data_IF_729077258066
#
_entry.id   IF_729077258066
#
_cell.length_a   1.000
_cell.length_b   1.000
_cell.length_c   1.000
_cell.angle_alpha   90.00
_cell.angle_beta   90.00
_cell.angle_gamma   90.00
#
_symmetry.space_group_name_H-M   'P 1'
#
loop_
_entity.id
_entity.type
_entity.pdbx_description
1 polymer ?
#
# COMPACT_ATOMS: atom_id res chain seq x y z
N UNK A 1 16.37 11.03 -1.75
CA UNK A 1 15.94 10.26 -0.42
C UNK A 1 14.60 9.90 -0.98
N UNK A 2 14.13 8.26 -1.94
CA UNK A 2 13.35 8.17 -1.23
C UNK A 2 12.51 7.87 -0.01
N UNK A 3 11.52 8.13 0.75
CA UNK A 3 10.73 7.67 1.72
C UNK A 3 10.49 6.27 1.95
N UNK A 4 10.16 5.91 2.82
CA UNK A 4 9.50 4.38 3.27
C UNK A 4 8.98 4.05 4.59
N UNK A 5 8.20 3.38 4.49
CA UNK A 5 7.45 3.16 5.72
C UNK A 5 7.03 1.39 5.66
N UNK A 6 7.34 1.05 7.07
CA UNK A 6 6.95 -0.46 7.41
C UNK A 6 5.82 -0.46 8.15
N UNK A 7 5.03 -0.93 7.68
CA UNK A 7 3.17 -0.98 8.19
C UNK A 7 2.94 -2.21 7.92
N UNK A 8 1.78 -2.68 9.28
CA UNK A 8 0.90 -4.25 8.86
C UNK A 8 0.25 -4.55 7.82
N UNK A 9 0.42 -4.85 6.51
CA UNK A 9 -0.55 -4.71 5.87
C UNK A 9 -1.46 -6.27 6.38
N UNK A 10 -2.80 -5.95 6.70
CA UNK A 10 -3.96 -7.31 7.24
C UNK A 10 -4.66 -6.77 8.61
N UNK A 11 -5.52 -6.46 8.32
CA UNK A 11 -6.63 -6.49 9.49
C UNK A 11 -7.35 -8.03 9.23
N UNK A 12 -7.54 -8.67 10.17
CA UNK A 12 -8.57 -9.82 10.35
C UNK A 12 -7.63 -11.19 10.48
N UNK A 13 -8.43 -12.61 10.15
CA UNK A 13 -7.85 -13.83 10.26
C UNK A 13 -6.91 -14.10 9.40
N UNK A 14 -6.24 -13.24 8.53
CA UNK A 14 -5.13 -13.67 7.04
C UNK A 14 -3.94 -13.09 8.02
N UNK A 15 -2.51 -13.80 7.74
CA UNK A 15 -1.61 -13.21 8.51
C UNK A 15 -1.15 -11.89 8.52
N UNK A 16 -0.61 -11.05 9.30
CA UNK A 16 -0.65 -9.56 9.27
C UNK A 16 0.77 -10.08 8.79
N UNK A 17 0.79 -9.08 6.93
CA UNK A 17 2.45 -9.20 6.44
C UNK A 17 2.69 -7.61 6.73
N UNK A 18 4.16 -8.08 7.11
CA UNK A 18 4.85 -6.56 7.38
C UNK A 18 5.17 -6.06 5.93
N UNK A 19 5.10 -4.89 5.38
CA UNK A 19 5.00 -4.65 4.21
C UNK A 19 5.36 -3.13 4.20
N UNK A 20 6.89 -2.74 3.11
CA UNK A 20 7.51 -1.57 3.26
C UNK A 20 6.96 -0.94 2.25
N UNK A 21 6.29 -0.11 2.14
CA UNK A 21 5.69 0.91 1.56
C UNK A 21 6.91 1.87 1.35
N UNK A 22 6.72 2.80 -0.50
CA UNK A 22 8.07 3.15 -0.66
C UNK A 22 7.04 4.29 -1.80
N UNK A 23 7.41 5.82 -1.03
CA UNK A 23 6.96 6.79 -1.87
C UNK A 23 7.34 6.40 -3.60
N UNK A 24 6.61 6.97 -4.62
CA UNK A 24 7.09 7.05 -5.89
C UNK A 24 6.96 5.09 -6.45
N UNK A 25 6.62 4.27 -5.34
CA UNK A 25 5.86 2.66 -6.02
C UNK A 25 4.92 2.45 -5.91
N UNK A 26 4.19 1.48 -7.16
CA UNK A 26 3.11 1.58 -7.53
C UNK A 26 2.33 -0.21 -6.47
N UNK A 27 1.76 0.14 -5.80
CA UNK A 27 0.66 -0.40 -5.21
C UNK A 27 -0.94 -0.77 -5.39
N UNK A 28 -1.65 -1.62 -4.92
CA UNK A 28 -3.12 -2.29 -5.38
C UNK A 28 -3.80 -1.77 -4.06
N UNK A 29 -4.91 -1.37 -4.14
CA UNK A 29 -5.39 -0.68 -3.19
C UNK A 29 -6.79 -2.22 -3.07
N UNK A 30 -6.31 -3.20 -2.26
CA UNK A 30 -7.17 -4.42 -1.81
C UNK A 30 -7.52 -4.18 0.20
N UNK A 31 -8.59 -3.15 0.28
CA UNK A 31 -9.23 -3.33 1.48
C UNK A 31 -10.00 -4.78 1.98
N UNK A 32 -9.31 -5.00 3.38
CA UNK A 32 -9.82 -6.18 4.37
C UNK A 32 -11.73 -5.97 4.25
N UNK A 33 -11.72 -4.87 4.57
CA UNK A 33 -13.16 -4.67 4.93
C UNK A 33 -14.24 -4.82 3.64
N UNK A 34 -15.19 -5.52 3.90
CA UNK A 34 -15.83 -5.66 1.89
C UNK A 34 -17.14 -4.91 1.88
N UNK A 35 -16.55 -4.01 2.94
CA UNK A 35 -17.39 -2.26 2.76
C UNK A 35 -17.14 -1.46 2.14
N UNK A 36 -15.26 -1.37 2.37
CA UNK A 36 -14.48 -0.24 1.95
C UNK A 36 -14.54 -0.86 0.23
N UNK A 37 -15.28 -0.43 -0.94
CA UNK A 37 -15.49 -0.31 -2.26
C UNK A 37 -15.06 0.03 -2.94
N UNK A 38 -14.98 1.91 -2.78
CA UNK A 38 -14.61 2.75 -3.48
C UNK A 38 -12.98 2.88 -4.03
N UNK A 39 -12.58 2.35 -3.69
CA UNK A 39 -10.84 1.92 -4.05
C UNK A 39 -10.63 0.90 -4.13
N UNK A 40 -11.44 -0.26 -4.64
CA UNK A 40 -11.26 -1.79 -4.33
C UNK A 40 -10.63 -1.61 -5.94
N UNK A 41 -9.53 -2.85 -5.89
CA UNK A 41 -9.08 -3.34 -7.02
C UNK A 41 -7.97 -2.36 -7.81
N UNK A 42 -7.93 -0.96 -7.34
CA UNK A 42 -7.49 -0.13 -8.15
C UNK A 42 -5.90 0.06 -8.22
N UNK A 43 -5.13 0.22 -8.99
CA UNK A 43 -3.44 0.72 -8.95
C UNK A 43 -3.44 2.11 -8.91
N UNK A 44 -1.88 2.17 -7.62
CA UNK A 44 -2.05 3.51 -7.42
C UNK A 44 -0.55 3.80 -6.93
N UNK A 45 0.19 4.90 -7.48
CA UNK A 45 1.72 5.08 -6.72
C UNK A 45 1.33 5.99 -5.38
N UNK A 46 2.52 6.21 -4.34
CA UNK A 46 2.54 6.70 -3.05
C UNK A 46 3.18 8.04 -4.04
N UNK A 47 2.61 8.98 -3.32
CA UNK A 47 3.22 10.67 -3.73
C UNK A 47 3.91 11.12 -2.38
N UNK A 48 2.99 10.68 -1.05
CA UNK A 48 3.27 11.26 0.13
C UNK A 48 2.85 10.42 1.27
N UNK A 49 2.93 10.14 2.60
CA UNK A 49 2.85 9.68 3.54
C UNK A 49 2.08 11.25 4.35
N UNK A 50 0.67 11.12 5.25
CA UNK A 50 -0.11 12.05 5.57
C UNK A 50 0.63 12.38 6.89
N UNK A 51 1.59 12.02 7.69
CA UNK A 51 2.08 12.04 9.25
C UNK A 51 3.52 11.43 9.44
N UNK A 52 4.36 12.65 9.69
CA UNK A 52 5.74 11.44 10.09
C UNK A 52 5.93 11.13 10.88
N UNK A 53 5.00 10.57 11.77
CA UNK A 53 5.27 10.14 13.23
C UNK A 53 4.55 8.26 13.31
N UNK A 54 3.30 8.37 12.75
CA UNK A 54 2.41 7.11 12.54
C UNK A 54 1.53 7.50 11.46
N UNK A 55 1.99 7.37 10.11
CA UNK A 55 1.13 7.46 9.25
C UNK A 55 0.26 6.30 8.81
N UNK A 56 -1.33 6.86 9.18
CA UNK A 56 -2.05 5.90 8.86
C UNK A 56 -2.88 6.10 7.06
N UNK A 57 -2.91 7.07 6.30
CA UNK A 57 -2.89 7.49 5.48
C UNK A 57 -1.73 7.78 4.36
N UNK A 58 -1.98 7.51 2.61
CA UNK A 58 -1.44 7.93 2.06
C UNK A 58 -2.01 8.85 0.75
N UNK A 59 -1.39 9.89 0.61
CA UNK A 59 -1.73 10.57 -0.98
C UNK A 59 -1.38 9.88 -1.79
N UNK A 60 -2.28 9.17 -2.75
CA UNK A 60 -2.18 8.22 -3.95
C UNK A 60 -2.26 8.66 -5.53
N UNK A 61 -1.46 8.39 -6.60
CA UNK A 61 -2.29 8.73 -7.79
C UNK A 61 -2.99 7.70 -8.11
N UNK A 62 -3.88 7.62 -8.39
CA UNK A 62 -4.43 6.33 -9.60
C UNK A 62 -3.91 6.48 -10.50
N UNK A 63 -3.68 5.25 -11.47
CA UNK A 63 -3.68 5.06 -13.03
C UNK A 63 -4.65 4.98 -13.54
N UNK A 64 -5.29 4.60 -13.60
CA UNK A 64 -6.77 4.40 -13.98
C UNK A 64 -7.34 5.71 -14.90
N UNK A 65 -7.30 7.07 -13.80
CA UNK A 65 -7.81 8.36 -14.19
C UNK A 65 -6.72 9.39 -13.50
N UNK A 66 -5.67 9.17 -13.56
CA UNK A 66 -4.59 9.97 -13.23
C UNK A 66 -5.09 11.36 -12.03
N UNK A 67 -6.24 10.40 -11.34
CA UNK A 67 -6.48 11.65 -9.78
C UNK A 67 -5.30 11.22 -8.69
N UNK A 68 -5.52 12.35 -7.82
CA UNK A 68 -4.81 12.19 -6.47
C UNK A 68 -6.19 11.70 -5.61
N UNK A 69 -5.72 10.41 -4.28
CA UNK A 69 -6.54 10.40 -3.67
C UNK A 69 -6.26 10.04 -2.50
N UNK A 70 -6.69 9.82 -1.32
CA UNK A 70 -6.43 9.22 0.12
C UNK A 70 -7.01 7.96 0.37
N UNK A 71 -5.57 7.21 1.12
CA UNK A 71 -5.97 5.56 1.27
C UNK A 71 -5.60 5.39 2.21
N UNK A 72 -5.72 4.30 2.38
CA UNK A 72 -5.07 4.09 4.56
C UNK A 72 -4.57 3.10 3.65
N UNK A 73 -3.47 3.22 4.43
CA UNK A 73 -1.72 2.66 4.75
C UNK A 73 -1.70 0.72 4.14
N UNK A 74 -2.65 0.70 5.74
CA UNK A 74 -3.14 -1.05 5.66
C UNK A 74 -4.32 -1.35 4.03
N UNK A 75 -4.82 -0.85 3.80
CA UNK A 75 -5.26 -1.37 2.38
C UNK A 75 -4.41 -1.97 1.24
N UNK A 76 -3.04 -1.24 1.27
CA UNK A 76 -2.62 -0.96 0.10
C UNK A 76 -1.43 -2.88 0.17
N UNK A 77 -1.67 -3.62 -0.70
CA UNK A 77 -0.38 -4.37 -1.12
C UNK A 77 0.39 -4.28 -2.59
N UNK A 78 1.64 -4.71 -2.70
CA UNK A 78 2.54 -4.41 -3.32
C UNK A 78 1.89 -5.15 -4.52
N UNK A 79 1.96 -4.76 -5.52
CA UNK A 79 1.55 -5.08 -7.06
C UNK A 79 2.40 -6.36 -7.49
N UNK A 80 3.23 -6.43 -7.35
CA UNK A 80 4.23 -7.39 -7.68
C UNK A 80 6.26 -7.05 -7.15
N UNK A 81 6.44 -7.26 -6.09
CA UNK A 81 7.72 -7.67 -5.68
C UNK A 81 8.47 -8.89 -5.74
N UNK A 82 8.95 -9.41 -6.99
CA UNK A 82 9.15 -10.75 -7.41
C UNK A 82 9.84 -11.52 -6.09
N UNK A 83 8.87 -12.10 -5.46
CA UNK A 83 9.40 -12.95 -4.39
C UNK A 83 11.09 -13.14 -4.19
N UNK A 84 11.56 -12.36 -2.89
CA UNK A 84 13.23 -12.85 -2.92
C UNK A 84 13.04 -13.96 -1.98
N UNK A 85 13.25 -14.78 -3.14
CA UNK A 85 13.35 -16.54 -2.56
C UNK A 85 14.54 -16.54 -2.12
N UNK A 86 14.79 -16.33 -1.13
CA UNK A 86 16.06 -16.63 -0.79
C UNK A 86 16.54 -17.81 -0.79
N UNK A 87 17.46 -17.72 -1.65
CA UNK A 87 18.19 -19.05 -2.12
C UNK A 87 19.16 -19.66 -0.81
N UNK A 88 18.50 -20.31 -0.72
CA UNK A 88 18.95 -21.46 0.34
C UNK A 88 20.07 -22.34 -0.50
N UNK A 89 21.42 -22.12 -0.03
CA UNK A 89 22.54 -22.59 -0.34
C UNK A 89 23.09 -23.26 1.01
#
# INVERSE_FOLDING_TARGET
>A
MKESHTIQSGSGRKRRETVTLTIGETYRVEPLNPQKKKHRGRVCAILEFDDDFMPGFASVRFHDNNRVGKVDLSDLVPIDSVVAVEDRR
#
